data_IF_049115285080
#
_entry.id   IF_049115285080
#
_cell.length_a   1.000
_cell.length_b   1.000
_cell.length_c   1.000
_cell.angle_alpha   90.00
_cell.angle_beta   90.00
_cell.angle_gamma   90.00
#
_symmetry.space_group_name_H-M   'P 1'
#
loop_
_entity.id
_entity.type
_entity.pdbx_description
1 polymer ?
#
# COMPACT_ATOMS: atom_id res chain seq x y z
N UNK A 1 9.95 7.49 33.89
CA UNK A 1 10.96 6.97 32.66
C UNK A 1 12.74 6.63 33.05
N UNK A 2 12.44 5.18 33.62
CA UNK A 2 13.27 4.47 33.57
C UNK A 2 13.17 2.75 32.90
N UNK A 3 12.21 2.93 32.71
CA UNK A 3 12.01 1.64 31.87
C UNK A 3 12.07 1.11 30.33
N UNK A 4 11.86 2.39 29.29
CA UNK A 4 12.61 2.56 28.07
C UNK A 4 13.87 2.35 27.64
N UNK A 5 15.00 2.30 28.71
CA UNK A 5 16.36 2.03 28.27
C UNK A 5 16.91 0.40 28.45
N UNK A 6 15.92 -0.22 28.51
CA UNK A 6 16.37 -1.84 28.35
C UNK A 6 16.29 -2.80 27.28
N UNK A 7 15.16 -2.07 26.42
CA UNK A 7 15.07 -3.01 25.43
C UNK A 7 15.91 -2.18 24.07
N UNK A 8 16.29 -0.95 24.37
CA UNK A 8 17.32 -0.61 23.17
C UNK A 8 18.72 -1.26 23.52
N UNK A 9 18.71 -1.91 24.79
CA UNK A 9 20.18 -2.32 25.05
C UNK A 9 20.15 -3.71 24.52
N UNK A 10 19.06 -4.50 25.02
CA UNK A 10 19.42 -6.26 23.99
C UNK A 10 19.10 -6.20 22.67
N UNK A 11 18.87 -4.92 21.98
CA UNK A 11 19.12 -5.19 20.51
C UNK A 11 20.47 -4.58 20.04
N UNK A 12 21.22 -3.42 20.84
CA UNK A 12 22.49 -3.38 20.47
C UNK A 12 23.45 -3.78 20.73
N UNK A 13 22.97 -4.74 21.55
CA UNK A 13 24.40 -5.66 22.34
C UNK A 13 24.69 -7.06 21.48
N UNK A 14 24.21 -6.97 19.93
CA UNK A 14 24.13 -8.19 18.69
C UNK A 14 25.06 -6.44 17.91
N UNK A 15 25.36 -5.33 17.84
CA UNK A 15 25.54 -4.70 16.77
C UNK A 15 27.08 -4.34 16.97
N UNK A 16 27.70 -4.49 18.48
CA UNK A 16 28.85 -4.08 18.91
C UNK A 16 29.98 -4.82 18.70
N UNK A 17 30.18 -6.13 17.97
CA UNK A 17 31.26 -6.97 18.34
C UNK A 17 32.21 -6.53 17.01
N UNK A 18 31.78 -5.46 16.00
CA UNK A 18 32.64 -5.32 15.10
C UNK A 18 33.82 -4.27 15.04
N UNK A 19 34.44 -4.40 16.02
CA UNK A 19 35.40 -3.13 16.60
C UNK A 19 36.34 -3.02 17.16
N UNK A 20 37.04 -4.06 17.32
CA UNK A 20 38.53 -4.52 17.86
C UNK A 20 39.62 -4.65 16.91
N UNK A 21 40.61 -3.97 16.74
CA UNK A 21 41.47 -3.88 15.94
C UNK A 21 42.69 -4.87 16.57
N UNK A 22 42.66 -6.27 16.06
CA UNK A 22 43.91 -6.76 16.37
C UNK A 22 44.34 -8.39 16.31
N UNK A 23 44.99 -8.76 15.06
CA UNK A 23 45.36 -9.98 15.04
C UNK A 23 45.17 -11.25 15.71
N UNK A 24 44.34 -11.95 15.35
CA UNK A 24 44.93 -13.36 15.27
C UNK A 24 43.96 -14.45 14.07
N UNK A 25 44.41 -14.79 12.61
CA UNK A 25 43.57 -15.74 11.94
C UNK A 25 42.99 -16.84 12.70
N UNK A 26 41.57 -16.27 12.97
CA UNK A 26 40.55 -17.92 13.47
C UNK A 26 39.64 -18.00 12.30
N UNK A 27 39.37 -18.54 11.50
CA UNK A 27 38.71 -18.80 10.51
C UNK A 27 36.93 -19.11 11.29
N UNK A 28 36.50 -18.08 11.15
CA UNK A 28 34.88 -17.95 11.84
C UNK A 28 34.36 -18.38 10.26
N UNK A 29 33.81 -19.54 10.07
CA UNK A 29 32.91 -19.93 9.00
C UNK A 29 31.56 -19.12 9.56
N UNK A 30 31.90 -18.08 8.20
CA UNK A 30 30.70 -16.92 8.11
C UNK A 30 29.50 -17.91 7.99
N UNK A 31 28.75 -18.21 8.73
CA UNK A 31 27.79 -18.63 9.58
C UNK A 31 26.76 -18.26 7.61
N UNK A 32 26.17 -19.10 6.60
CA UNK A 32 25.60 -18.53 6.20
C UNK A 32 24.53 -17.88 6.56
N UNK A 33 23.79 -16.38 6.09
CA UNK A 33 23.01 -15.49 6.00
C UNK A 33 22.16 -16.33 5.96
N UNK A 34 20.56 -16.42 6.45
CA UNK A 34 19.64 -17.54 5.93
C UNK A 34 19.15 -17.26 4.39
N UNK A 35 18.81 -18.09 3.70
CA UNK A 35 18.84 -17.76 2.55
C UNK A 35 17.26 -16.83 2.76
N UNK A 36 17.82 -15.89 1.39
CA UNK A 36 16.26 -14.81 1.51
C UNK A 36 15.41 -15.62 1.17
N UNK A 37 13.97 -14.69 2.14
CA UNK A 37 12.39 -15.50 1.50
C UNK A 37 11.98 -15.65 0.26
N UNK A 38 12.27 -16.66 -0.23
CA UNK A 38 12.07 -15.92 -2.22
C UNK A 38 10.29 -16.42 -2.04
N UNK A 39 9.69 -15.75 -3.11
CA UNK A 39 8.40 -15.73 -3.05
C UNK A 39 8.13 -17.04 -4.51
N UNK A 40 7.45 -17.93 -3.24
CA UNK A 40 7.13 -19.31 -4.20
C UNK A 40 5.73 -19.19 -4.93
N UNK A 41 5.80 -19.82 -6.05
CA UNK A 41 4.52 -20.33 -7.14
C UNK A 41 3.55 -20.97 -6.38
N UNK A 42 3.08 -21.38 -5.70
CA UNK A 42 2.30 -21.80 -4.85
C UNK A 42 1.85 -20.35 -3.67
N UNK A 43 2.87 -19.54 -2.75
CA UNK A 43 2.16 -18.55 -2.36
C UNK A 43 1.90 -16.97 -3.40
N UNK A 44 2.28 -17.26 -4.65
CA UNK A 44 1.79 -16.44 -5.72
C UNK A 44 0.55 -16.99 -6.35
N UNK A 45 0.26 -18.22 -6.78
CA UNK A 45 -0.95 -18.81 -7.29
C UNK A 45 -2.37 -17.94 -5.89
N UNK A 46 -1.87 -18.41 -4.72
CA UNK A 46 -2.81 -18.01 -3.55
C UNK A 46 -3.14 -16.61 -3.93
N UNK A 47 -2.02 -15.52 -4.06
CA UNK A 47 -2.50 -14.60 -3.62
C UNK A 47 -3.34 -14.18 -5.31
N UNK A 48 -2.65 -14.59 -6.57
CA UNK A 48 -3.44 -14.46 -7.68
C UNK A 48 -4.94 -14.96 -7.53
N UNK A 49 -5.25 -15.57 -7.35
CA UNK A 49 -6.70 -16.70 -6.62
C UNK A 49 -7.81 -15.52 -5.26
N UNK A 50 -6.97 -15.04 -4.87
CA UNK A 50 -7.62 -13.93 -3.83
C UNK A 50 -7.69 -12.51 -4.66
N UNK A 51 -7.12 -11.97 -5.29
CA UNK A 51 -7.11 -10.75 -6.34
C UNK A 51 -8.58 -11.47 -7.11
N UNK A 52 -8.71 -12.27 -7.76
CA UNK A 52 -9.93 -12.70 -8.82
C UNK A 52 -10.95 -12.62 -8.13
N UNK A 53 -10.80 -13.21 -6.63
CA UNK A 53 -12.64 -13.22 -5.80
C UNK A 53 -12.51 -11.76 -5.71
N UNK A 54 -11.72 -10.87 -5.51
CA UNK A 54 -11.81 -9.54 -4.81
C UNK A 54 -12.03 -8.77 -6.14
N UNK A 55 -11.80 -9.08 -7.40
CA UNK A 55 -12.51 -8.70 -8.61
C UNK A 55 -13.28 -8.91 -9.15
N UNK A 56 -13.86 -9.97 -8.74
CA UNK A 56 -15.21 -10.55 -9.26
C UNK A 56 -15.85 -9.99 -8.27
N UNK A 57 -15.47 -9.39 -6.53
CA UNK A 57 -16.78 -9.03 -5.80
C UNK A 57 -16.51 -7.51 -6.42
N UNK A 58 -15.67 -6.74 -6.79
CA UNK A 58 -15.78 -5.08 -7.38
C UNK A 58 -16.52 -5.04 -8.64
N UNK A 59 -16.65 -5.88 -9.14
CA UNK A 59 -17.31 -6.40 -10.75
C UNK A 59 -18.56 -5.86 -10.46
N UNK A 60 -19.09 -7.02 -9.68
CA UNK A 60 -20.42 -6.91 -9.16
C UNK A 60 -21.00 -5.76 -8.52
N UNK A 61 -20.50 -5.24 -7.56
CA UNK A 61 -20.51 -3.92 -6.91
C UNK A 61 -20.95 -3.17 -8.36
N UNK A 62 -19.96 -2.69 -8.85
CA UNK A 62 -19.67 -1.88 -10.04
C UNK A 62 -21.07 -2.08 -11.02
N UNK A 63 -21.51 -2.76 -11.34
CA UNK A 63 -22.44 -3.42 -12.16
C UNK A 63 -23.86 -2.98 -11.58
N UNK A 64 -23.86 -3.35 -10.62
CA UNK A 64 -25.28 -2.78 -9.25
C UNK A 64 -25.42 -1.50 -9.64
N UNK A 65 -24.33 -0.75 -9.05
CA UNK A 65 -24.35 0.97 -9.81
C UNK A 65 -25.02 1.56 -8.45
N UNK A 66 -24.70 0.54 -7.36
CA UNK A 66 -25.38 1.09 -6.17
C UNK A 66 -25.18 0.80 -5.06
N UNK A 67 -24.33 1.32 -3.89
CA UNK A 67 -23.80 1.36 -3.00
C UNK A 67 -22.00 1.24 -3.17
N UNK A 68 -21.62 2.19 -4.04
CA UNK A 68 -20.19 2.23 -4.28
C UNK A 68 -18.90 2.54 -3.73
N UNK A 69 -19.20 2.70 -2.33
CA UNK A 69 -18.74 3.28 -1.66
C UNK A 69 -19.00 1.96 -0.55
N UNK A 70 -17.72 1.52 -0.02
CA UNK A 70 -18.24 0.65 1.06
C UNK A 70 -18.91 1.04 2.46
N UNK A 71 -18.94 2.31 2.77
CA UNK A 71 -20.02 3.03 3.99
C UNK A 71 -21.63 3.10 3.09
N UNK A 72 -22.00 2.76 1.97
CA UNK A 72 -23.26 2.62 1.50
C UNK A 72 -24.04 1.57 2.16
N UNK A 73 -23.18 0.48 2.54
CA UNK A 73 -23.08 -0.79 2.62
C UNK A 73 -23.34 -1.41 4.20
N UNK A 74 -23.57 -0.10 5.08
CA UNK A 74 -23.49 -0.18 6.64
C UNK A 74 -25.10 0.50 6.66
N UNK A 75 -25.28 -0.32 8.26
CA UNK A 75 -26.76 -0.24 8.58
C UNK A 75 -27.21 1.07 8.65
N UNK A 76 -28.45 1.60 8.83
CA UNK A 76 -28.42 3.23 8.69
C UNK A 76 -28.05 3.85 9.28
N UNK A 77 -28.12 4.37 10.44
CA UNK A 77 -27.43 4.76 11.82
C UNK A 77 -25.88 4.86 11.90
N UNK A 78 -25.08 3.45 11.28
CA UNK A 78 -23.81 3.54 11.02
C UNK A 78 -23.40 4.42 9.91
N UNK A 79 -23.89 4.21 8.79
CA UNK A 79 -23.79 4.96 7.81
C UNK A 79 -24.13 6.50 8.01
N UNK A 80 -24.92 7.01 8.44
CA UNK A 80 -25.20 8.51 8.78
C UNK A 80 -23.87 9.04 9.91
N UNK A 81 -23.57 7.71 10.65
CA UNK A 81 -22.52 8.14 11.56
C UNK A 81 -20.86 8.75 10.52
N UNK A 82 -20.85 7.67 9.77
CA UNK A 82 -20.02 7.19 8.61
C UNK A 82 -19.84 8.91 7.84
N UNK A 83 -20.99 8.87 7.24
CA UNK A 83 -21.13 10.30 6.26
C UNK A 83 -20.46 11.60 7.01
N UNK A 84 -20.82 11.64 8.37
CA UNK A 84 -20.75 13.03 9.45
C UNK A 84 -19.28 13.11 9.49
N UNK A 85 -18.83 11.75 9.82
CA UNK A 85 -17.12 12.08 10.20
C UNK A 85 -16.36 12.05 8.69
N UNK A 86 -16.90 11.61 7.86
CA UNK A 86 -16.06 11.79 6.46
C UNK A 86 -16.47 13.52 6.24
N UNK A 87 -17.27 14.18 6.61
CA UNK A 87 -17.88 15.66 6.13
C UNK A 87 -17.55 16.35 6.89
N UNK A 88 -16.49 15.92 8.54
CA UNK A 88 -15.71 16.33 9.08
C UNK A 88 -14.21 16.28 9.01
N UNK A 89 -13.87 15.50 7.96
CA UNK A 89 -12.56 15.57 7.14
C UNK A 89 -11.94 14.39 7.78
N UNK A 90 -12.74 13.26 8.46
CA UNK A 90 -12.05 12.26 9.20
C UNK A 90 -11.85 10.85 7.75
N UNK A 91 -11.11 9.92 7.76
CA UNK A 91 -10.96 9.21 7.06
C UNK A 91 -10.94 7.79 7.80
N UNK A 92 -12.30 6.74 6.91
CA UNK A 92 -12.77 6.16 6.98
C UNK A 92 -12.36 4.54 6.77
N UNK A 93 -11.84 3.85 7.83
CA UNK A 93 -10.63 2.23 6.83
C UNK A 93 -11.51 1.29 8.00
N UNK A 94 -11.69 0.45 6.72
CA UNK A 94 -12.05 -0.66 6.84
C UNK A 94 -10.87 -1.84 6.60
N UNK A 95 -10.39 -2.60 7.35
CA UNK A 95 -9.91 -4.13 6.70
C UNK A 95 -10.95 -5.11 6.22
N UNK A 96 -10.61 -5.62 5.23
CA UNK A 96 -11.25 -6.58 4.38
C UNK A 96 -10.72 -7.72 4.15
N UNK A 97 -11.55 -8.77 4.18
CA UNK A 97 -11.07 -10.48 3.83
C UNK A 97 -12.08 -10.89 3.02
N UNK A 98 -11.53 -11.31 2.30
CA UNK A 98 -11.88 -12.87 1.29
C UNK A 98 -12.13 -14.03 1.83
N UNK A 99 -13.27 -14.49 2.11
CA UNK A 99 -13.57 -15.77 2.24
C UNK A 99 -14.29 -16.70 1.59
N UNK A 100 -13.70 -17.63 1.39
CA UNK A 100 -14.11 -19.21 0.34
C UNK A 100 -14.75 -19.64 1.52
N UNK A 101 -15.99 -20.71 0.93
CA UNK A 101 -16.63 -21.01 2.10
C UNK A 101 -17.06 -21.20 3.63
N UNK A 102 -17.04 -19.64 3.78
CA UNK A 102 -17.20 -18.76 5.06
C UNK A 102 -15.76 -19.09 6.18
N UNK A 103 -14.65 -19.46 5.22
CA UNK A 103 -12.95 -19.14 5.95
C UNK A 103 -12.10 -18.12 5.20
N UNK A 104 -11.19 -17.52 5.73
CA UNK A 104 -10.36 -17.33 5.53
C UNK A 104 -9.46 -17.49 4.70
N UNK A 105 -8.75 -17.44 3.33
CA UNK A 105 -8.24 -18.26 2.50
C UNK A 105 -6.55 -17.73 2.90
N UNK A 106 -6.20 -18.67 3.51
CA UNK A 106 -4.10 -19.32 4.33
C UNK A 106 -3.67 -18.75 2.75
N UNK A 107 -2.64 -18.27 2.83
CA UNK A 107 -1.53 -18.09 1.97
C UNK A 107 0.03 -18.70 2.99
N UNK A 108 0.17 -19.54 2.03
CA UNK A 108 1.29 -20.09 2.66
C UNK A 108 2.87 -19.40 2.46
N UNK A 109 3.54 -19.32 3.84
CA UNK A 109 4.56 -18.46 3.18
C UNK A 109 4.70 -16.86 2.97
N UNK A 110 3.27 -16.43 2.96
CA UNK A 110 2.69 -14.93 2.81
C UNK A 110 2.02 -14.52 3.72
N UNK A 111 1.66 -13.26 3.67
CA UNK A 111 0.43 -12.65 4.68
C UNK A 111 -0.09 -11.45 2.96
N UNK A 112 -1.61 -11.84 3.40
CA UNK A 112 -2.13 -11.16 2.54
C UNK A 112 -2.91 -9.72 3.38
N UNK A 113 -3.02 -8.43 3.36
CA UNK A 113 -3.13 -7.19 4.08
C UNK A 113 -3.76 -6.93 2.84
N UNK A 114 -5.45 -6.53 3.10
CA UNK A 114 -6.39 -6.19 2.73
C UNK A 114 -7.39 -4.80 3.17
N UNK A 115 -7.07 -3.85 2.57
CA UNK A 115 -7.52 -2.98 3.42
C UNK A 115 -8.34 -1.71 2.24
N UNK A 116 -8.86 -1.30 2.37
CA UNK A 116 -10.47 -0.23 2.12
C UNK A 116 -10.45 0.75 2.86
N UNK A 117 -10.27 2.38 2.17
CA UNK A 117 -10.66 3.48 3.29
C UNK A 117 -11.58 4.95 1.83
N UNK A 118 -12.11 5.69 2.83
CA UNK A 118 -12.64 6.36 2.42
C UNK A 118 -12.67 7.55 2.88
N UNK A 119 -12.50 9.06 1.67
CA UNK A 119 -12.03 10.19 2.23
C UNK A 119 -13.31 11.57 1.37
N UNK A 120 -13.81 12.32 2.07
CA UNK A 120 -14.34 13.25 1.37
C UNK A 120 -13.39 14.72 1.20
N UNK A 121 -13.46 14.91 -0.03
CA UNK A 121 -12.91 15.67 -0.71
C UNK A 121 -14.19 17.43 -0.26
N UNK A 122 -14.35 18.09 0.30
CA UNK A 122 -15.69 19.47 0.25
C UNK A 122 -15.10 20.11 -1.27
N UNK A 123 -16.24 20.48 -1.58
CA UNK A 123 -16.01 21.53 -2.65
C UNK A 123 -15.37 21.45 -4.16
N UNK A 124 -14.41 19.91 -3.92
CA UNK A 124 -14.05 19.66 -5.12
C UNK A 124 -15.07 18.88 -6.32
N UNK A 125 -14.61 18.66 -7.32
CA UNK A 125 -15.09 18.28 -8.74
C UNK A 125 -14.41 16.98 -8.74
N UNK A 126 -15.63 15.63 -9.78
CA UNK A 126 -15.26 14.63 -9.99
C UNK A 126 -13.62 14.95 -10.96
N UNK A 127 -13.06 15.77 -11.96
CA UNK A 127 -12.16 16.16 -12.64
C UNK A 127 -11.24 16.79 -11.84
N UNK A 128 -11.63 17.28 -10.72
CA UNK A 128 -9.88 17.90 -9.74
C UNK A 128 -9.38 16.64 -9.22
N UNK A 129 -10.18 15.60 -9.18
CA UNK A 129 -9.89 14.34 -8.53
C UNK A 129 -8.53 14.06 -9.33
N UNK A 130 -9.58 13.34 -10.55
CA UNK A 130 -8.73 12.72 -11.92
C UNK A 130 -7.82 13.47 -12.28
N UNK A 131 -7.56 14.98 -12.23
CA UNK A 131 -6.50 15.90 -12.46
C UNK A 131 -5.21 15.81 -11.67
N UNK A 132 -5.24 15.35 -10.37
CA UNK A 132 -4.20 14.86 -9.31
C UNK A 132 -4.46 13.39 -9.18
N UNK A 133 -5.09 12.05 -9.52
CA UNK A 133 -5.12 10.88 -9.83
C UNK A 133 -4.20 10.33 -10.89
N UNK A 134 -4.44 11.14 -12.08
CA UNK A 134 -4.24 10.87 -13.45
C UNK A 134 -2.35 11.34 -13.53
N UNK A 135 -2.34 12.71 -12.85
CA UNK A 135 -0.50 12.89 -13.17
C UNK A 135 0.34 12.58 -12.01
N UNK A 136 0.27 11.43 -12.55
CA UNK A 136 1.95 10.11 -12.02
C UNK A 136 3.11 10.93 -12.06
N UNK A 137 3.33 11.77 -13.02
CA UNK A 137 4.43 13.03 -13.10
C UNK A 137 4.76 13.68 -12.37
N UNK A 138 4.00 14.08 -11.24
CA UNK A 138 3.58 15.08 -10.01
C UNK A 138 3.37 14.25 -8.73
N UNK A 139 3.17 12.68 -8.77
CA UNK A 139 3.10 12.20 -7.62
C UNK A 139 4.06 11.95 -6.56
N UNK A 140 5.63 11.97 -7.09
CA UNK A 140 6.45 12.12 -5.82
C UNK A 140 6.65 13.56 -5.01
N UNK A 141 5.43 14.44 -5.68
CA UNK A 141 5.42 15.93 -5.15
C UNK A 141 3.84 15.74 -4.07
N UNK A 142 2.90 14.85 -4.76
CA UNK A 142 2.01 15.26 -3.94
C UNK A 142 1.80 13.93 -2.88
N UNK A 143 2.73 12.75 -3.04
CA UNK A 143 2.66 11.53 -1.75
C UNK A 143 3.94 11.63 -1.37
N UNK A 144 4.73 12.80 -0.98
CA UNK A 144 6.13 12.58 -0.47
C UNK A 144 5.77 12.61 0.63
N UNK A 145 6.47 12.16 2.14
CA UNK A 145 8.26 11.22 1.50
C UNK A 145 7.90 10.37 1.22
N UNK A 146 6.64 9.12 0.82
CA UNK A 146 6.00 7.86 0.91
C UNK A 146 6.66 7.64 -0.77
N UNK A 147 6.57 8.18 -1.66
CA UNK A 147 6.93 8.41 -2.97
C UNK A 147 7.99 9.15 -3.30
N UNK A 148 9.08 8.68 -3.60
CA UNK A 148 9.82 9.61 -4.07
C UNK A 148 10.56 9.59 -5.34
N UNK A 149 10.24 9.08 -6.17
CA UNK A 149 10.44 9.16 -7.47
C UNK A 149 8.99 8.63 -8.11
N UNK A 150 8.55 9.27 -9.29
CA UNK A 150 6.87 8.82 -10.10
C UNK A 150 7.28 9.17 -11.46
N UNK A 151 7.05 8.73 -12.31
CA UNK A 151 6.76 8.71 -14.17
C UNK A 151 6.23 8.19 -14.38
N UNK A 152 5.26 8.58 -15.84
CA UNK A 152 4.53 8.05 -16.54
C UNK A 152 5.36 7.38 -17.64
N UNK A 153 5.74 6.19 -17.92
CA UNK A 153 6.28 5.35 -18.49
C UNK A 153 5.40 5.48 -20.04
N UNK A 154 4.01 5.20 -20.59
CA UNK A 154 3.31 5.37 -21.92
C UNK A 154 1.96 5.10 -21.01
N UNK A 155 1.25 6.12 -21.88
CA UNK A 155 0.05 6.18 -22.02
C UNK A 155 -1.04 6.13 -22.95
N UNK A 156 -2.05 5.33 -23.26
CA UNK A 156 -3.07 5.42 -24.13
C UNK A 156 -4.27 5.85 -23.71
N UNK A 157 -4.87 6.72 -23.82
CA UNK A 157 -6.29 6.73 -23.66
C UNK A 157 -5.84 7.14 -21.79
N UNK A 158 -7.21 6.21 -21.46
CA UNK A 158 -7.67 6.37 -19.70
C UNK A 158 -6.47 4.56 -19.36
N UNK A 159 -5.85 4.36 -20.00
CA UNK A 159 -4.39 3.36 -19.85
C UNK A 159 -3.23 3.64 -19.97
N UNK A 160 -2.57 3.31 -18.51
CA UNK A 160 -1.41 4.33 -18.09
C UNK A 160 -0.06 3.29 -17.43
N UNK A 161 0.88 3.26 -18.20
CA UNK A 161 1.96 2.31 -17.19
C UNK A 161 3.02 2.90 -16.47
N UNK A 162 2.98 3.19 -15.36
CA UNK A 162 3.73 4.60 -14.65
C UNK A 162 5.28 3.30 -13.96
N UNK A 163 5.84 4.33 -13.41
CA UNK A 163 6.91 4.27 -12.21
C UNK A 163 6.73 4.73 -11.22
N UNK A 164 6.57 4.01 -10.47
CA UNK A 164 6.56 4.52 -8.96
C UNK A 164 7.71 3.67 -8.11
N UNK A 165 8.68 4.97 -7.16
CA UNK A 165 9.83 4.30 -6.48
C UNK A 165 9.55 4.84 -5.13
N UNK A 166 8.44 4.14 -4.03
CA UNK A 166 8.62 4.10 -3.07
C UNK A 166 9.82 4.26 -1.86
N UNK A 167 9.47 5.07 -1.02
CA UNK A 167 10.16 4.89 0.12
C UNK A 167 9.43 5.30 1.27
N UNK A 168 10.05 3.88 2.54
CA UNK A 168 9.78 3.99 4.08
C UNK A 168 10.75 3.85 4.81
N UNK A 169 10.59 4.98 5.80
CA UNK A 169 11.62 4.54 6.88
C UNK A 169 10.64 4.27 8.44
N UNK A 170 10.78 3.29 8.89
CA UNK A 170 10.02 2.77 10.65
C UNK A 170 11.17 2.53 11.28
N UNK A 171 11.81 1.16 11.40
CA UNK A 171 13.16 1.19 11.63
C UNK A 171 14.21 0.45 10.95
N UNK A 172 13.75 0.30 9.88
CA UNK A 172 14.79 0.42 8.76
C UNK A 172 13.97 0.87 7.40
N UNK A 173 14.97 1.58 6.61
CA UNK A 173 14.41 2.05 5.23
C UNK A 173 14.57 0.88 3.72
N UNK A 174 13.35 1.22 3.52
CA UNK A 174 13.02 0.34 2.54
C UNK A 174 12.79 0.85 1.71
N UNK A 175 12.94 0.57 0.29
CA UNK A 175 13.19 1.76 -1.20
C UNK A 175 12.78 0.35 -1.73
N UNK A 176 11.57 0.72 -3.03
CA UNK A 176 10.63 -0.47 -3.95
C UNK A 176 10.78 0.30 -5.37
N UNK A 177 11.38 -0.02 -5.63
CA UNK A 177 11.17 0.07 -7.58
C UNK A 177 9.50 -0.45 -7.91
N UNK A 178 8.90 0.00 -8.52
CA UNK A 178 7.35 -0.76 -9.11
C UNK A 178 7.00 0.21 -10.39
N UNK A 179 6.78 -0.81 -11.12
CA UNK A 179 5.45 -0.58 -12.67
C UNK A 179 4.45 -1.09 -12.47
N UNK A 180 3.82 -0.42 -12.72
CA UNK A 180 1.98 -0.36 -12.16
C UNK A 180 1.32 -0.46 -13.57
N UNK A 181 0.23 -1.14 -14.00
CA UNK A 181 -0.53 -1.49 -15.18
C UNK A 181 -1.49 -0.97 -14.38
N UNK A 182 -2.55 0.40 -14.91
CA UNK A 182 -3.64 1.37 -14.31
C UNK A 182 -4.16 1.33 -15.36
N UNK A 183 -5.41 0.75 -15.54
CA UNK A 183 -6.80 1.31 -16.35
C UNK A 183 -8.03 2.44 -15.26
N UNK A 184 -8.34 3.64 -15.91
CA UNK A 184 -9.11 4.41 -15.76
C UNK A 184 -10.80 4.34 -15.98
N UNK A 185 -11.57 4.38 -15.78
CA UNK A 185 -12.93 4.24 -16.41
C UNK A 185 -14.11 5.59 -15.94
N UNK A 186 -14.57 6.12 -16.76
CA UNK A 186 -15.41 7.15 -16.87
C UNK A 186 -17.25 6.67 -16.19
N UNK A 187 -17.37 6.12 -15.48
CA UNK A 187 -18.75 5.88 -15.64
C UNK A 187 -19.47 6.10 -15.64
N UNK A 188 -19.86 7.46 -15.49
CA UNK A 188 -20.67 8.38 -15.65
C UNK A 188 -20.28 10.01 -15.12
N UNK A 189 -21.06 10.75 -15.08
CA UNK A 189 -20.44 12.49 -15.40
C UNK A 189 -19.94 12.82 -14.11
N UNK A 190 -20.43 11.98 -12.90
CA UNK A 190 -19.96 12.25 -11.53
C UNK A 190 -19.06 11.02 -10.82
N UNK A 191 -18.92 10.14 -11.64
CA UNK A 191 -18.52 8.97 -11.69
C UNK A 191 -17.64 8.27 -12.16
N UNK A 192 -16.20 7.55 -11.22
CA UNK A 192 -15.22 7.10 -12.55
C UNK A 192 -14.67 6.32 -10.76
N UNK A 193 -14.33 5.07 -12.05
CA UNK A 193 -13.20 3.84 -10.94
C UNK A 193 -11.86 4.13 -11.96
N UNK A 194 -10.83 3.14 -11.11
CA UNK A 194 -9.80 2.73 -11.46
C UNK A 194 -9.17 1.14 -10.75
N UNK A 195 -8.61 0.74 -12.18
CA UNK A 195 -7.84 -0.59 -11.81
C UNK A 195 -6.51 -0.71 -11.73
N UNK A 196 -5.43 -1.17 -10.87
CA UNK A 196 -4.55 -0.59 -11.27
C UNK A 196 -3.76 -2.16 -10.64
N UNK A 197 -2.65 -2.77 -11.35
CA UNK A 197 -1.93 -3.99 -11.24
C UNK A 197 0.01 -3.50 -10.86
N UNK A 198 0.22 -4.28 -9.36
CA UNK A 198 1.95 -3.35 -9.70
C UNK A 198 2.40 -4.83 -10.49
N UNK A 199 2.85 -4.83 -11.64
CA UNK A 199 3.38 -5.78 -12.63
C UNK A 199 4.89 -6.25 -12.54
N UNK A 200 5.24 -5.09 -11.86
CA UNK A 200 6.91 -5.33 -11.20
C UNK A 200 6.91 -4.63 -9.34
N UNK A 201 7.68 -5.69 -8.74
CA UNK A 201 8.43 -5.02 -7.68
C UNK A 201 9.56 -5.09 -7.47
N UNK A 202 10.28 -4.21 -7.00
CA UNK A 202 11.76 -4.64 -6.94
C UNK A 202 12.36 -3.85 -5.95
N UNK A 203 13.05 -4.33 -4.94
CA UNK A 203 13.97 -3.68 -4.19
C UNK A 203 14.89 -3.07 -4.19
N UNK A 204 14.99 -1.94 -3.87
CA UNK A 204 16.13 -1.09 -4.44
C UNK A 204 17.55 -1.73 -2.85
N UNK A 205 18.11 -1.89 -2.93
CA UNK A 205 19.87 -2.23 -2.49
C UNK A 205 20.04 -1.08 -2.22
N UNK A 206 20.96 -0.73 -1.25
CA UNK A 206 22.10 0.84 -0.94
C UNK A 206 21.33 1.81 -1.77
N UNK A 207 19.73 1.75 -1.60
CA UNK A 207 19.22 3.21 -2.36
C UNK A 207 20.27 4.55 -2.02
N UNK A 208 20.54 5.23 -2.71
CA UNK A 208 21.30 6.65 -2.65
C UNK A 208 22.83 6.71 -2.78
N UNK A 209 23.25 5.37 -2.78
CA UNK A 209 24.62 5.44 -2.71
C UNK A 209 25.06 4.84 -3.92
N UNK A 210 26.48 4.62 -4.19
CA UNK A 210 27.33 4.18 -5.17
C UNK A 210 27.07 3.10 -5.97
N UNK A 211 26.80 2.46 -5.33
CA UNK A 211 26.16 1.02 -5.69
C UNK A 211 25.03 0.13 -5.18
N UNK A 212 24.22 1.56 -5.54
CA UNK A 212 22.56 1.24 -5.94
C UNK A 212 22.29 0.43 -6.43
N UNK A 213 21.15 -0.91 -6.54
CA UNK A 213 20.71 -1.91 -7.37
C UNK A 213 19.87 -2.39 -7.12
N UNK A 214 18.89 -3.06 -7.93
CA UNK A 214 17.83 -3.33 -7.93
C UNK A 214 18.08 -4.92 -7.30
N UNK A 215 17.00 -5.83 -6.62
CA UNK A 215 16.95 -7.14 -6.28
C UNK A 215 16.49 -7.84 -6.90
N UNK A 216 16.54 -8.51 -7.84
CA UNK A 216 15.42 -9.70 -8.45
C UNK A 216 13.83 -9.74 -7.74
N UNK A 217 13.02 -9.29 -8.63
CA UNK A 217 11.78 -9.06 -8.26
C UNK A 217 11.54 -11.03 -7.60
N UNK A 218 10.59 -10.87 -6.28
CA UNK A 218 10.48 -12.25 -5.32
C UNK A 218 11.68 -12.88 -4.56
N UNK A 219 12.60 -12.16 -5.43
CA UNK A 219 14.10 -13.14 -4.38
C UNK A 219 14.45 -11.40 -3.25
N UNK A 220 13.69 -11.29 -2.36
CA UNK A 220 13.83 -9.93 -1.49
C UNK A 220 13.62 -10.45 -0.44
N UNK A 221 13.91 -9.40 0.79
CA UNK A 221 12.78 -9.58 2.18
C UNK A 221 11.64 -9.52 2.48
N UNK A 222 10.98 -10.26 1.33
CA UNK A 222 9.58 -9.91 1.01
C UNK A 222 8.89 -8.90 1.81
N UNK A 223 9.03 -7.63 1.93
CA UNK A 223 8.28 -6.36 2.41
C UNK A 223 7.25 -6.03 1.34
N UNK A 224 7.43 -6.18 -0.12
CA UNK A 224 6.18 -6.30 -0.43
C UNK A 224 6.52 -6.91 -2.09
N UNK A 225 5.35 -7.80 -2.22
CA UNK A 225 5.85 -8.80 -3.11
C UNK A 225 4.95 -9.14 -4.18
N UNK A 226 3.80 -8.49 -4.18
CA UNK A 226 2.40 -8.18 -5.04
C UNK A 226 1.26 -7.06 -4.34
N UNK A 227 0.98 -5.85 -5.41
CA UNK A 227 -0.02 -4.98 -4.83
C UNK A 227 -1.13 -4.90 -5.90
N UNK A 228 -2.37 -4.38 -5.58
CA UNK A 228 -3.29 -4.32 -6.38
C UNK A 228 -4.11 -3.50 -5.90
N UNK A 229 -4.92 -2.64 -6.63
CA UNK A 229 -5.41 -1.35 -6.04
C UNK A 229 -6.70 -1.32 -6.89
N UNK A 230 -7.97 -0.69 -6.22
CA UNK A 230 -9.30 -0.75 -6.49
C UNK A 230 -9.26 0.81 -6.08
N UNK A 231 -9.63 1.87 -6.83
CA UNK A 231 -10.43 3.54 -6.48
C UNK A 231 -11.60 3.78 -7.18
N UNK A 232 -12.67 4.42 -6.46
CA UNK A 232 -13.84 4.72 -6.57
C UNK A 232 -13.97 5.93 -6.28
N UNK A 233 -14.21 6.92 -7.08
CA UNK A 233 -14.63 8.00 -7.33
C UNK A 233 -15.83 8.73 -7.17
N UNK A 234 -16.78 9.72 -6.48
CA UNK A 234 -18.32 9.66 -6.54
C UNK A 234 -18.10 11.30 -5.84
N UNK A 235 -18.78 11.92 -6.99
CA UNK A 235 -19.37 13.73 -6.86
C UNK A 235 -20.54 13.51 -6.26
N UNK A 236 -20.92 14.03 -4.74
CA UNK A 236 -22.04 14.20 -4.58
C UNK A 236 -21.95 15.15 -2.83
N UNK A 237 -23.08 15.55 -2.63
CA UNK A 237 -23.30 16.41 -1.53
C UNK A 237 -22.15 17.31 -1.41
N UNK A 238 -22.09 17.89 -3.09
CA UNK A 238 -21.03 19.21 -3.28
C UNK A 238 -19.71 18.73 -2.73
N UNK A 239 -18.90 17.61 -3.25
CA UNK A 239 -18.06 17.17 -3.09
C UNK A 239 -17.53 15.73 -3.46
N UNK A 240 -16.37 15.65 -3.19
CA UNK A 240 -16.00 14.13 -4.07
C UNK A 240 -15.79 12.83 -3.16
N UNK A 241 -16.65 11.89 -3.14
CA UNK A 241 -15.89 10.95 -2.12
C UNK A 241 -14.93 10.07 -2.94
N UNK A 242 -14.12 9.80 -2.47
CA UNK A 242 -12.55 9.07 -2.86
C UNK A 242 -12.38 7.82 -2.09
N UNK A 243 -12.75 6.36 -2.70
CA UNK A 243 -12.34 5.42 -2.26
C UNK A 243 -11.42 4.86 -2.52
N UNK A 244 -10.16 4.46 -1.71
CA UNK A 244 -8.97 3.15 -2.44
C UNK A 244 -9.09 2.03 -1.48
N UNK A 245 -9.32 0.70 -2.26
CA UNK A 245 -8.79 -0.54 -1.89
C UNK A 245 -7.97 -0.51 -2.05
N UNK A 246 -6.88 -1.74 -1.64
CA UNK A 246 -5.79 -2.18 -1.80
C UNK A 246 -5.45 -3.64 -0.80
N UNK A 247 -5.18 -5.05 -1.88
CA UNK A 247 -4.61 -5.94 -1.61
C UNK A 247 -3.31 -5.66 -1.61
N UNK A 248 -2.43 -6.46 -0.74
CA UNK A 248 -0.85 -6.55 -0.98
C UNK A 248 -0.37 -7.96 -0.46
N UNK A 249 0.87 -8.44 -0.96
CA UNK A 249 1.14 -9.62 -0.32
C UNK A 249 2.63 -9.34 -0.06
N UNK A 250 2.90 -10.10 1.47
CA UNK A 250 4.17 -9.82 2.09
C UNK A 250 4.83 -11.12 2.35
N UNK A 251 6.07 -11.19 2.95
CA UNK A 251 6.40 -12.12 3.62
C UNK A 251 5.61 -12.82 4.52
N UNK A 252 5.82 -13.85 5.17
CA UNK A 252 5.12 -14.06 6.16
C UNK A 252 6.06 -13.79 7.78
N UNK A 253 5.55 -14.01 8.64
CA UNK A 253 6.66 -13.49 9.97
C UNK A 253 7.43 -14.52 10.49
N UNK A 254 8.79 -14.71 10.67
CA UNK A 254 9.36 -15.62 10.91
C UNK A 254 8.63 -16.18 12.15
N UNK A 255 9.16 -17.72 11.95
CA UNK A 255 8.97 -18.57 13.97
C UNK A 255 9.58 -18.06 15.15
N UNK A 256 8.72 -18.03 15.45
CA UNK A 256 9.21 -17.01 17.26
C UNK A 256 9.14 -15.50 17.02
N UNK A 257 9.15 -14.91 15.95
CA UNK A 257 8.93 -13.48 16.34
C UNK A 257 7.82 -12.76 16.01
N UNK A 258 6.65 -13.55 15.67
CA UNK A 258 5.13 -13.09 16.31
C UNK A 258 4.49 -11.84 16.97
N UNK A 259 4.99 -12.64 18.11
CA UNK A 259 4.58 -11.44 19.69
C UNK A 259 4.99 -9.74 19.27
N UNK A 260 6.46 -9.48 18.59
CA UNK A 260 7.24 -8.37 18.30
C UNK A 260 6.79 -7.82 17.08
N UNK A 261 6.82 -8.18 16.21
CA UNK A 261 6.93 -8.03 14.77
C UNK A 261 5.45 -7.39 14.17
N UNK A 262 3.87 -8.51 14.59
CA UNK A 262 2.57 -8.28 14.15
C UNK A 262 2.42 -7.23 14.10
N UNK A 263 2.48 -6.39 15.32
CA UNK A 263 2.13 -5.04 15.36
C UNK A 263 2.25 -3.93 14.40
N UNK A 264 3.65 -3.57 14.20
CA UNK A 264 4.23 -3.57 12.92
C UNK A 264 3.45 -3.75 11.47
N UNK A 265 3.42 -5.20 11.50
CA UNK A 265 2.99 -5.97 9.88
C UNK A 265 1.44 -5.64 9.55
N UNK A 266 0.75 -5.30 11.26
CA UNK A 266 -0.12 -5.34 10.71
C UNK A 266 -1.21 -3.67 10.42
N UNK A 267 -0.17 -2.80 10.70
CA UNK A 267 -0.34 -1.37 11.09
C UNK A 267 -0.31 -0.47 9.76
N UNK A 268 0.97 -1.13 9.55
CA UNK A 268 1.58 -0.20 7.95
C UNK A 268 0.52 0.08 6.79
N UNK A 269 0.18 -1.15 6.29
CA UNK A 269 -0.98 -0.95 5.41
C UNK A 269 -1.71 -0.33 5.77
N UNK A 270 -2.45 0.30 6.49
CA UNK A 270 -3.57 0.96 7.15
C UNK A 270 -3.01 2.37 7.41
N UNK A 271 -1.83 2.23 7.74
CA UNK A 271 -1.13 3.61 7.63
C UNK A 271 -1.23 4.16 5.92
N UNK A 272 -0.45 3.51 5.38
CA UNK A 272 -0.11 3.78 4.15
C UNK A 272 -1.02 4.29 3.39
N UNK A 273 -2.37 3.44 3.26
CA UNK A 273 -3.60 3.99 2.65
C UNK A 273 -4.23 4.89 3.09
N UNK A 274 -4.06 5.31 4.80
CA UNK A 274 -4.61 6.68 5.16
C UNK A 274 -3.99 7.86 4.87
N UNK A 275 -2.35 7.16 4.63
CA UNK A 275 -1.60 8.76 4.05
C UNK A 275 -2.09 8.82 2.63
N UNK A 276 -1.91 7.98 2.06
CA UNK A 276 -2.22 8.20 0.60
C UNK A 276 -3.36 8.94 0.68
N UNK A 277 -4.81 8.25 0.92
CA UNK A 277 -5.79 8.91 0.85
C UNK A 277 -5.88 10.65 1.39
N UNK A 278 -5.23 11.27 2.83
CA UNK A 278 -5.16 12.63 3.11
C UNK A 278 -4.24 12.88 2.16
N UNK A 279 -3.45 12.65 1.28
CA UNK A 279 -2.43 13.39 0.23
C UNK A 279 -3.18 13.89 -0.71
N UNK A 280 -3.87 12.75 -1.11
CA UNK A 280 -5.15 13.26 -2.22
C UNK A 280 -5.52 14.20 -2.17
N UNK A 281 -6.44 14.02 -0.80
CA UNK A 281 -7.18 15.36 -0.32
C UNK A 281 -6.32 16.48 0.02
N UNK A 282 -5.39 16.72 0.72
CA UNK A 282 -4.35 17.79 0.25
C UNK A 282 -3.98 18.23 -1.14
N UNK A 283 -3.76 17.46 -2.29
CA UNK A 283 -2.93 17.44 -3.39
C UNK A 283 -4.16 18.28 -3.56
N UNK A 284 -5.59 17.79 -3.94
CA UNK A 284 -6.88 18.40 -4.66
C UNK A 284 -6.92 19.57 -3.81
N UNK A 285 -6.77 20.07 -2.82
CA UNK A 285 -7.04 21.27 -2.36
C UNK A 285 -5.83 22.17 -2.63
N UNK A 286 -4.79 21.86 -2.87
CA UNK A 286 -3.66 22.55 -3.43
C UNK A 286 -3.79 22.95 -4.77
N UNK A 287 -4.49 21.76 -5.71
CA UNK A 287 -5.01 22.15 -7.09
C UNK A 287 -6.22 23.31 -7.31
N UNK A 288 -6.90 23.65 -6.41
CA UNK A 288 -8.28 24.18 -6.15
C UNK A 288 -8.14 25.38 -5.17
N UNK A 289 -7.13 26.27 -5.54
CA UNK A 289 -7.28 27.44 -4.58
C UNK A 289 -8.28 28.39 -4.81
N UNK A 290 -9.73 28.38 -4.34
CA UNK A 290 -10.42 29.58 -4.33
C UNK A 290 -11.09 29.69 -5.58
N UNK A 291 -11.88 28.84 -4.51
CA UNK A 291 -13.52 29.08 -5.77
C UNK A 291 -14.55 29.41 -4.70
#
# INVERSE_FOLDING_TARGET
MKAINSIARTVMVFLLIALAPNQVSRCVARAGEPALPELKAETQAVFEHYVKLAEARNEGELKRGTGLLWVDGLPEEQRADAYAALKRGEIMMRKLDILENAKPIRCPGGMIHHWTGVVFLPGAKLADVLGVLENYDRHSAYYSPDVERSKIESREGDHFRVFLRFRRHKVITVVLNTEHDVQYFHDAPRKAHSRSSAVRIAKVENAGKRDEREKTPGDDEGFLWRMETWWRMEERDGGVYVQSEVASLTRDIPTGLGWMIRPLVTDIPKESLTFTLGATRKAVEAHHPGR
#
